data_IF_007423662436
#
_entry.id   IF_007423662436
#
_cell.length_a   1.000
_cell.length_b   1.000
_cell.length_c   1.000
_cell.angle_alpha   90.00
_cell.angle_beta   90.00
_cell.angle_gamma   90.00
#
_symmetry.space_group_name_H-M   'P 1'
#
loop_
_entity.id
_entity.type
_entity.pdbx_description
1 polymer ?
#
# COMPACT_ATOMS: atom_id res chain seq x y z
N UNK A 1 36.07 -24.22 6.90
CA UNK A 1 36.16 -23.93 5.44
C UNK A 1 35.47 -22.98 5.03
N UNK A 2 36.15 -22.22 4.64
CA UNK A 2 35.41 -21.31 3.53
C UNK A 2 34.75 -21.74 2.53
N UNK A 3 33.43 -21.38 2.56
CA UNK A 3 33.09 -21.53 1.03
C UNK A 3 33.52 -20.79 -0.03
N UNK A 4 33.90 -21.41 -1.59
CA UNK A 4 34.20 -20.41 -2.19
C UNK A 4 33.23 -19.33 -2.70
N UNK A 5 33.39 -18.04 -2.00
CA UNK A 5 32.95 -16.85 -2.51
C UNK A 5 32.47 -16.63 -4.13
N UNK A 6 31.01 -17.37 -4.96
CA UNK A 6 30.69 -16.95 -6.06
C UNK A 6 30.76 -15.53 -5.95
N UNK A 7 31.18 -15.16 -7.34
CA UNK A 7 30.95 -13.29 -8.06
C UNK A 7 29.70 -13.52 -9.12
N UNK A 8 28.57 -13.09 -8.52
CA UNK A 8 27.41 -13.45 -9.41
C UNK A 8 27.03 -12.09 -9.96
N UNK A 9 26.71 -11.70 -11.22
CA UNK A 9 26.28 -10.94 -12.02
C UNK A 9 24.72 -10.87 -11.39
N UNK A 10 24.16 -9.27 -11.04
CA UNK A 10 22.87 -9.13 -11.04
C UNK A 10 21.74 -9.45 -11.98
N UNK A 11 22.39 -9.95 -13.60
CA UNK A 11 21.35 -10.26 -14.55
C UNK A 11 21.04 -11.21 -14.43
N UNK A 12 22.03 -12.27 -13.97
CA UNK A 12 21.70 -13.85 -13.50
C UNK A 12 20.61 -13.37 -11.97
N UNK A 13 21.25 -12.98 -11.08
CA UNK A 13 20.26 -12.39 -10.02
C UNK A 13 19.15 -12.06 -10.39
N UNK A 14 18.63 -11.40 -11.43
CA UNK A 14 17.64 -10.93 -11.53
C UNK A 14 16.45 -12.49 -12.46
N UNK A 15 17.11 -13.24 -13.06
CA UNK A 15 16.09 -14.19 -13.33
C UNK A 15 15.76 -15.23 -12.09
N UNK A 16 15.88 -15.33 -11.18
CA UNK A 16 15.71 -16.07 -9.64
C UNK A 16 14.58 -14.96 -8.99
N UNK A 17 13.60 -15.11 -9.86
CA UNK A 17 12.77 -13.90 -9.10
C UNK A 17 11.05 -14.11 -9.15
N UNK A 18 10.86 -15.60 -8.45
CA UNK A 18 9.86 -16.78 -8.52
C UNK A 18 9.31 -17.12 -7.06
N UNK A 19 8.40 -18.05 -6.79
CA UNK A 19 8.10 -18.63 -5.50
C UNK A 19 9.10 -19.84 -5.42
N UNK A 20 9.29 -20.39 -6.70
CA UNK A 20 10.22 -21.83 -6.31
C UNK A 20 11.99 -21.26 -6.63
N UNK A 21 12.46 -19.99 -6.93
CA UNK A 21 13.72 -19.68 -6.95
C UNK A 21 13.45 -18.11 -6.89
N UNK A 22 13.83 -17.98 -5.75
CA UNK A 22 14.18 -16.46 -5.27
C UNK A 22 15.27 -15.89 -4.23
N UNK A 23 15.74 -15.33 -5.24
CA UNK A 23 17.10 -14.85 -4.48
C UNK A 23 17.13 -13.40 -4.34
N UNK A 24 17.68 -12.58 -3.79
CA UNK A 24 17.85 -11.73 -2.73
C UNK A 24 19.36 -10.52 -2.73
N UNK A 25 19.25 -9.83 -3.17
CA UNK A 25 20.64 -9.03 -3.04
C UNK A 25 20.38 -8.29 -1.40
N UNK A 26 21.72 -8.44 -0.65
CA UNK A 26 21.77 -7.71 0.20
C UNK A 26 23.17 -6.81 0.59
N UNK A 27 23.45 -5.53 0.75
CA UNK A 27 24.73 -5.62 1.13
C UNK A 27 25.79 -5.84 0.26
N UNK A 28 25.43 -5.83 -1.42
CA UNK A 28 26.28 -6.61 -2.29
C UNK A 28 26.27 -8.03 -2.00
N UNK A 29 25.89 -8.79 -0.96
CA UNK A 29 25.70 -10.11 -1.07
C UNK A 29 24.80 -10.59 -1.52
N UNK A 30 24.68 -12.25 -2.40
CA UNK A 30 23.44 -12.70 -3.19
C UNK A 30 23.01 -13.96 -1.73
N UNK A 31 21.38 -13.88 -1.66
CA UNK A 31 20.93 -15.21 -0.75
C UNK A 31 19.84 -15.40 -1.40
N UNK A 32 19.88 -17.02 -1.22
CA UNK A 32 18.97 -17.85 -1.91
C UNK A 32 17.44 -18.04 -0.82
N UNK A 33 16.69 -17.26 -0.94
CA UNK A 33 15.54 -17.09 0.11
C UNK A 33 14.34 -17.54 -0.55
N UNK A 34 14.73 -18.81 -1.32
CA UNK A 34 13.05 -19.51 -2.13
C UNK A 34 12.64 -20.37 -0.74
N UNK A 35 13.96 -21.37 -0.02
CA UNK A 35 13.01 -22.08 1.46
C UNK A 35 12.85 -21.30 2.70
N UNK A 36 12.96 -20.15 2.52
CA UNK A 36 12.78 -18.84 3.57
C UNK A 36 10.92 -18.16 3.24
N UNK A 37 10.52 -17.95 2.49
CA UNK A 37 9.58 -17.47 1.76
C UNK A 37 8.54 -17.73 2.69
N UNK A 38 8.15 -19.14 2.69
CA UNK A 38 7.01 -19.70 3.52
C UNK A 38 7.33 -19.29 5.01
N UNK A 39 8.49 -19.38 5.39
CA UNK A 39 9.00 -18.57 6.59
C UNK A 39 9.15 -17.57 7.69
N UNK A 40 9.16 -16.38 6.31
CA UNK A 40 9.06 -15.00 6.68
C UNK A 40 7.96 -14.38 7.08
N UNK A 41 8.30 -13.85 8.66
CA UNK A 41 7.53 -13.67 9.47
C UNK A 41 6.56 -11.91 8.70
N UNK A 42 7.24 -11.43 7.98
CA UNK A 42 6.71 -10.32 7.15
C UNK A 42 5.60 -10.76 5.80
N UNK A 43 5.57 -12.42 5.93
CA UNK A 43 4.60 -12.81 4.33
C UNK A 43 6.02 -13.02 3.45
N UNK A 44 5.70 -14.48 3.00
CA UNK A 44 6.16 -14.75 1.37
C UNK A 44 5.90 -13.19 0.34
N UNK A 45 4.80 -12.60 0.17
CA UNK A 45 4.61 -11.42 -0.58
C UNK A 45 5.76 -10.73 -0.71
N UNK A 46 5.93 -10.25 0.29
CA UNK A 46 6.61 -9.21 0.74
C UNK A 46 8.67 -9.70 0.55
N UNK A 47 8.83 -10.58 0.91
CA UNK A 47 10.13 -11.35 0.07
C UNK A 47 10.13 -11.49 -1.75
N UNK A 48 8.75 -12.05 -1.76
CA UNK A 48 8.59 -12.16 -3.62
C UNK A 48 8.77 -10.77 -4.37
N UNK A 49 8.38 -9.47 -3.13
CA UNK A 49 8.18 -7.96 -4.25
C UNK A 49 9.80 -8.04 -4.11
N UNK A 50 11.08 -8.63 -3.80
CA UNK A 50 12.38 -7.95 -3.77
C UNK A 50 13.06 -9.14 -4.67
N UNK A 51 12.34 -10.56 -5.11
CA UNK A 51 12.69 -11.48 -5.51
C UNK A 51 13.55 -11.56 -6.94
N UNK A 52 14.96 -11.35 -7.19
CA UNK A 52 15.79 -11.00 -8.45
C UNK A 52 16.20 -9.40 -8.32
N UNK A 53 16.23 -8.88 -7.39
CA UNK A 53 16.46 -7.40 -6.95
C UNK A 53 17.20 -6.96 -5.60
N UNK A 54 17.72 -5.74 -5.59
CA UNK A 54 18.32 -5.18 -4.28
C UNK A 54 17.47 -4.99 -3.18
N UNK A 55 17.46 -6.20 -1.79
CA UNK A 55 16.79 -5.79 -1.21
C UNK A 55 16.99 -4.95 0.17
N UNK A 56 18.58 -4.47 0.20
CA UNK A 56 19.28 -4.10 1.30
C UNK A 56 18.36 -2.64 2.30
N UNK A 57 17.87 -2.25 1.25
CA UNK A 57 17.07 -0.64 2.03
C UNK A 57 16.06 -1.23 2.60
N UNK A 58 14.98 -2.40 2.27
CA UNK A 58 13.82 -2.79 2.92
C UNK A 58 14.24 -3.19 4.06
N UNK A 59 15.62 -4.55 3.96
CA UNK A 59 15.77 -4.81 5.56
C UNK A 59 16.73 -3.92 6.50
N UNK A 60 17.15 -2.76 5.72
CA UNK A 60 17.86 -1.44 6.83
C UNK A 60 16.50 -1.15 7.74
N UNK A 61 15.31 -1.20 6.91
CA UNK A 61 14.48 -0.03 7.57
C UNK A 61 13.34 0.90 6.65
N UNK A 62 13.77 0.73 5.35
CA UNK A 62 13.07 1.00 4.18
C UNK A 62 11.68 0.94 4.44
N UNK A 63 11.45 -0.07 4.73
CA UNK A 63 10.24 -1.27 4.72
C UNK A 63 9.65 -0.93 5.92
N UNK A 64 9.31 0.23 6.47
CA UNK A 64 9.00 -0.52 8.20
C UNK A 64 9.26 -0.71 8.90
N UNK A 65 10.11 -1.48 8.68
CA UNK A 65 10.85 -2.61 10.03
C UNK A 65 11.98 -2.52 9.73
N UNK A 66 12.93 -1.81 10.78
CA UNK A 66 14.44 -2.48 10.90
C UNK A 66 14.68 -4.26 11.42
N UNK A 67 15.69 -5.04 11.13
CA UNK A 67 15.46 -6.23 10.90
C UNK A 67 16.76 -6.43 12.35
N UNK A 68 16.01 -7.15 12.81
CA UNK A 68 17.00 -7.57 14.09
C UNK A 68 17.84 -7.99 13.86
N UNK A 69 19.65 -7.98 14.63
CA UNK A 69 20.68 -8.69 14.54
C UNK A 69 20.50 -10.38 14.02
N UNK A 70 19.69 -10.49 14.30
CA UNK A 70 19.19 -12.51 14.52
C UNK A 70 18.49 -12.49 13.50
N UNK A 71 17.54 -11.68 12.70
CA UNK A 71 17.58 -12.12 10.86
C UNK A 71 18.59 -11.50 10.38
N UNK A 72 19.69 -11.09 10.37
CA UNK A 72 20.49 -10.72 9.65
C UNK A 72 21.27 -11.96 9.86
N UNK A 73 21.95 -12.97 10.73
CA UNK A 73 21.90 -13.84 10.98
C UNK A 73 21.53 -14.85 10.17
N UNK A 74 20.51 -14.70 10.78
CA UNK A 74 19.64 -15.68 9.74
C UNK A 74 19.91 -16.05 8.30
N UNK A 75 19.83 -14.74 7.70
CA UNK A 75 20.50 -14.79 6.26
C UNK A 75 21.29 -14.92 5.61
N UNK A 76 22.48 -15.05 6.99
CA UNK A 76 23.52 -15.75 6.07
C UNK A 76 23.69 -17.47 6.09
N UNK A 77 22.56 -17.93 6.94
CA UNK A 77 22.44 -18.82 6.33
C UNK A 77 21.84 -19.74 4.93
N UNK A 78 21.16 -18.15 3.96
CA UNK A 78 20.77 -18.52 2.66
C UNK A 78 21.73 -18.04 1.83
N UNK A 79 23.55 -17.52 2.47
CA UNK A 79 24.08 -16.54 1.32
C UNK A 79 24.97 -17.54 0.50
N UNK A 80 24.53 -17.19 -1.09
CA UNK A 80 24.88 -18.12 -2.00
C UNK A 80 26.69 -17.18 -2.53
N UNK A 81 26.70 -16.24 -2.35
CA UNK A 81 27.93 -15.47 -2.86
C UNK A 81 28.17 -13.95 -2.89
N UNK A 82 28.60 -13.01 -3.00
CA UNK A 82 28.77 -11.47 -3.55
C UNK A 82 28.78 -10.97 -5.08
N UNK A 83 28.30 -9.72 -4.91
CA UNK A 83 28.13 -9.29 -6.53
C UNK A 83 28.56 -8.68 -6.97
N UNK A 84 29.01 -8.98 -8.33
CA UNK A 84 30.70 -8.23 -9.35
C UNK A 84 30.62 -7.04 -9.21
N UNK A 85 31.93 -6.58 -8.58
CA UNK A 85 31.80 -4.95 -8.47
C UNK A 85 31.80 -4.31 -10.06
N UNK A 86 31.87 -4.59 -10.56
CA UNK A 86 31.43 -4.19 -11.59
C UNK A 86 29.98 -3.44 -12.49
N UNK A 87 29.31 -3.57 -11.48
CA UNK A 87 27.76 -3.44 -11.75
C UNK A 87 27.39 -2.78 -10.72
N UNK A 88 27.90 -2.86 -9.74
CA UNK A 88 27.50 -2.02 -8.13
C UNK A 88 27.29 -0.52 -8.47
N UNK A 89 28.07 0.08 -9.14
CA UNK A 89 28.07 1.57 -9.88
C UNK A 89 26.57 1.99 -10.09
N UNK A 90 26.10 0.86 -11.47
CA UNK A 90 25.30 1.20 -12.34
C UNK A 90 24.04 1.48 -11.07
N UNK A 91 24.01 0.29 -10.34
CA UNK A 91 22.53 0.62 -9.25
C UNK A 91 22.30 1.80 -8.74
N UNK A 92 23.52 2.51 -8.31
CA UNK A 92 23.52 3.18 -7.05
C UNK A 92 22.79 4.66 -8.38
N UNK A 93 23.23 4.45 -9.94
CA UNK A 93 22.96 5.38 -10.36
C UNK A 93 21.28 5.48 -11.37
N UNK A 94 20.99 4.34 -11.20
CA UNK A 94 19.45 4.45 -11.26
C UNK A 94 18.41 4.98 -10.27
N UNK A 95 19.26 4.32 -9.31
CA UNK A 95 17.91 5.55 -8.28
C UNK A 95 18.13 7.15 -8.17
N UNK A 96 19.15 7.56 -8.86
CA UNK A 96 19.46 9.05 -8.63
C UNK A 96 18.79 9.69 -9.96
N UNK A 97 18.73 8.65 -11.04
CA UNK A 97 18.07 8.90 -12.50
C UNK A 97 16.56 9.29 -12.51
N UNK A 98 15.76 9.50 -11.50
CA UNK A 98 14.31 9.56 -11.63
C UNK A 98 14.10 11.29 -11.81
N UNK A 99 15.02 12.00 -11.51
CA UNK A 99 15.22 13.68 -11.60
C UNK A 99 15.57 13.77 -12.98
N UNK A 100 14.69 15.16 -13.68
CA UNK A 100 14.40 16.05 -14.66
C UNK A 100 15.71 16.23 -15.34
N UNK A 101 16.36 15.38 -16.43
CA UNK A 101 17.36 15.83 -17.23
C UNK A 101 17.44 17.72 -18.07
N UNK A 102 16.46 18.58 -17.84
CA UNK A 102 16.39 19.37 -18.26
C UNK A 102 16.59 21.00 -17.21
N UNK A 103 17.43 20.30 -15.87
CA UNK A 103 17.84 21.69 -15.30
C UNK A 103 19.66 20.89 -14.87
N UNK A 104 19.96 21.61 -15.63
CA UNK A 104 22.09 21.29 -15.19
C UNK A 104 22.23 21.81 -13.84
N UNK A 105 22.43 21.26 -13.06
CA UNK A 105 23.04 21.11 -11.66
C UNK A 105 22.43 20.09 -10.98
N UNK A 106 23.23 18.82 -10.89
CA UNK A 106 22.38 17.67 -10.47
C UNK A 106 23.25 17.66 -8.51
N UNK A 107 22.12 18.05 -7.52
CA UNK A 107 23.17 18.37 -6.31
C UNK A 107 21.89 17.08 -5.97
N UNK A 108 22.54 15.85 -5.58
CA UNK A 108 21.83 14.71 -4.61
C UNK A 108 21.10 15.14 -3.90
N UNK A 109 19.94 15.25 -3.35
CA UNK A 109 18.99 15.12 -2.43
C UNK A 109 19.55 14.19 -1.92
N UNK A 110 19.90 13.99 -0.96
CA UNK A 110 19.76 13.09 0.34
C UNK A 110 18.28 13.25 1.17
N UNK A 111 17.48 11.98 0.62
CA UNK A 111 15.61 12.10 0.72
C UNK A 111 15.81 11.55 2.28
N UNK A 112 16.68 10.90 2.52
CA UNK A 112 16.56 10.03 4.14
C UNK A 112 16.69 11.06 4.79
N UNK A 113 17.43 12.30 4.61
CA UNK A 113 17.44 12.95 6.13
C UNK A 113 16.61 14.29 5.75
N UNK A 114 15.37 14.26 4.66
CA UNK A 114 14.60 15.65 4.72
C UNK A 114 13.94 15.87 5.64
N UNK A 115 13.36 14.53 6.80
CA UNK A 115 12.18 14.47 8.00
C UNK A 115 12.88 14.11 8.74
N UNK A 116 12.73 14.72 10.09
CA UNK A 116 13.20 14.15 11.71
C UNK A 116 12.00 13.48 12.19
N UNK A 117 11.96 12.16 12.18
CA UNK A 117 10.96 10.77 12.73
C UNK A 117 10.47 11.43 14.16
N UNK A 118 11.51 12.11 14.97
CA UNK A 118 11.36 12.26 16.31
C UNK A 118 10.74 13.20 16.33
N UNK A 119 10.34 14.05 15.28
CA UNK A 119 9.65 15.39 15.17
C UNK A 119 8.01 15.02 15.03
N UNK A 120 6.92 15.72 15.35
CA UNK A 120 5.90 16.10 14.73
C UNK A 120 5.81 16.14 12.95
N UNK A 121 5.50 15.68 12.62
CA UNK A 121 5.55 15.23 11.26
C UNK A 121 4.72 16.43 9.52
N UNK A 122 3.77 16.65 10.48
CA UNK A 122 2.93 17.80 9.63
C UNK A 122 3.82 19.16 9.36
N UNK A 123 4.07 19.93 10.05
CA UNK A 123 5.05 21.32 10.09
C UNK A 123 6.05 20.69 9.04
N UNK A 124 6.63 19.59 9.14
CA UNK A 124 7.96 19.10 8.27
C UNK A 124 7.94 19.08 6.95
N UNK A 125 6.72 18.19 6.58
CA UNK A 125 5.91 17.93 5.85
C UNK A 125 5.98 18.81 4.62
N UNK A 126 4.76 19.50 5.10
CA UNK A 126 4.41 21.00 4.58
C UNK A 126 5.27 22.00 4.10
N UNK A 127 6.88 21.73 4.52
CA UNK A 127 8.12 22.64 4.05
C UNK A 127 8.68 21.98 2.71
N UNK A 128 8.42 20.71 2.32
CA UNK A 128 9.27 19.91 1.48
C UNK A 128 9.18 20.50 0.18
N UNK A 129 8.16 21.08 -0.30
CA UNK A 129 7.75 21.90 -1.55
C UNK A 129 7.63 20.55 -2.77
N UNK A 130 8.34 20.80 -3.40
CA UNK A 130 8.41 19.76 -4.99
C UNK A 130 8.52 18.24 -4.18
N UNK A 131 9.55 18.51 -3.40
CA UNK A 131 10.38 17.62 -2.77
C UNK A 131 9.56 16.58 -1.94
N UNK A 132 8.17 16.83 -1.76
CA UNK A 132 7.54 16.06 -1.02
C UNK A 132 7.06 14.80 -1.86
N UNK A 133 6.62 14.84 -2.86
CA UNK A 133 5.82 13.81 -4.21
C UNK A 133 7.17 12.64 -3.96
N UNK A 134 8.23 12.82 -4.30
CA UNK A 134 9.48 12.24 -4.45
C UNK A 134 9.72 11.66 -2.63
N UNK A 135 9.73 12.19 -1.58
CA UNK A 135 10.15 11.89 -0.15
C UNK A 135 9.13 10.92 0.16
N UNK A 136 7.92 11.44 -0.03
CA UNK A 136 6.40 10.54 0.50
C UNK A 136 6.33 8.85 -0.36
N UNK A 137 7.01 8.85 -1.74
CA UNK A 137 6.86 7.45 -2.28
C UNK A 137 8.39 6.83 -2.55
N UNK A 138 9.77 7.81 -1.92
CA UNK A 138 10.88 7.11 -1.61
C UNK A 138 10.84 6.30 -0.64
N UNK A 139 10.03 5.09 -0.06
CA UNK A 139 9.74 4.28 0.90
C UNK A 139 10.71 4.87 2.43
N UNK A 140 10.77 6.25 3.03
CA UNK A 140 11.36 6.55 4.06
C UNK A 140 10.71 6.05 5.29
N UNK A 141 10.68 5.04 5.79
CA UNK A 141 9.74 4.30 6.94
C UNK A 141 10.34 3.79 7.59
N UNK A 142 9.66 3.86 9.00
CA UNK A 142 9.63 3.78 10.17
C UNK A 142 9.12 2.16 10.69
N UNK A 143 9.47 1.79 11.80
CA UNK A 143 9.39 0.91 12.48
C UNK A 143 8.41 1.04 13.97
N UNK A 144 7.92 2.72 14.15
CA UNK A 144 7.82 3.12 14.86
C UNK A 144 6.46 3.94 14.56
N UNK A 145 5.41 3.76 15.33
CA UNK A 145 4.28 5.09 15.19
C UNK A 145 4.60 6.71 15.36
N UNK A 146 4.54 7.05 14.39
CA UNK A 146 5.19 8.72 14.49
C UNK A 146 4.27 9.21 15.06
N UNK A 147 4.24 10.70 15.34
CA UNK A 147 3.79 11.89 15.59
C UNK A 147 3.21 12.89 14.42
N UNK A 148 2.55 12.99 14.11
CA UNK A 148 1.60 13.69 13.27
C UNK A 148 1.73 15.14 13.39
N UNK A 149 1.04 15.79 14.88
CA UNK A 149 0.54 16.79 15.41
C UNK A 149 1.62 16.89 16.67
N UNK A 150 1.69 18.09 17.15
CA UNK A 150 2.21 18.49 18.09
C UNK A 150 1.38 18.51 19.11
N UNK A 151 0.11 18.68 18.61
CA UNK A 151 -1.30 19.13 19.92
C UNK A 151 -1.52 17.03 19.95
N UNK A 152 -1.58 17.12 21.26
CA UNK A 152 -2.14 15.73 21.79
C UNK A 152 -3.26 15.18 21.56
N UNK A 153 -4.04 15.67 21.71
CA UNK A 153 -5.70 15.24 21.17
C UNK A 153 -6.02 15.75 19.55
N UNK A 154 -5.55 16.09 18.97
CA UNK A 154 -5.09 15.93 17.50
C UNK A 154 -4.35 14.98 17.09
N UNK A 155 -3.39 14.40 17.68
CA UNK A 155 -2.29 13.04 17.53
C UNK A 155 -3.42 11.70 17.63
N UNK A 156 -4.50 12.21 18.57
CA UNK A 156 -5.41 10.97 18.94
C UNK A 156 -6.15 10.43 18.24
N UNK A 157 -6.98 11.81 17.48
CA UNK A 157 -7.93 11.62 16.32
C UNK A 157 -7.80 11.06 15.04
N UNK A 158 -6.26 11.17 14.96
CA UNK A 158 -5.47 10.47 13.53
C UNK A 158 -5.41 8.94 13.73
N UNK A 159 -5.66 8.03 15.04
CA UNK A 159 -5.67 7.14 15.05
C UNK A 159 -6.73 6.49 15.05
N UNK A 160 -7.01 5.77 14.98
CA UNK A 160 -8.19 4.15 14.53
C UNK A 160 -8.12 2.83 14.70
N UNK A 161 -8.48 2.33 15.76
CA UNK A 161 -8.51 0.60 15.85
C UNK A 161 -9.40 0.51 15.19
N UNK A 162 -8.30 -1.02 14.31
CA UNK A 162 -9.55 -1.83 13.29
C UNK A 162 -10.98 -1.93 13.15
N UNK A 163 -11.51 -2.09 14.32
CA UNK A 163 -12.98 -2.35 14.86
C UNK A 163 -13.66 -1.29 14.78
N UNK A 164 -13.28 -0.34 14.88
CA UNK A 164 -14.50 1.14 15.17
C UNK A 164 -14.74 1.67 14.25
N UNK A 165 -14.68 1.22 12.91
CA UNK A 165 -15.65 1.46 11.54
C UNK A 165 -16.26 0.64 11.56
N UNK A 166 -16.21 -1.12 12.13
CA UNK A 166 -17.36 -1.46 12.34
C UNK A 166 -18.28 -1.23 13.08
N UNK A 167 -18.26 -1.11 14.32
CA UNK A 167 -18.70 -0.56 15.55
C UNK A 167 -19.67 0.76 15.09
N UNK A 168 -18.84 1.57 14.25
CA UNK A 168 -19.59 2.66 13.94
C UNK A 168 -20.40 2.44 12.53
N UNK A 169 -20.32 1.79 11.38
CA UNK A 169 -20.89 1.38 10.43
C UNK A 169 -21.80 0.56 10.04
N UNK A 170 -21.93 -0.42 11.08
CA UNK A 170 -22.42 -1.89 10.80
C UNK A 170 -23.96 -1.27 11.42
N UNK A 171 -24.16 -0.77 12.23
CA UNK A 171 -25.40 0.02 12.68
C UNK A 171 -26.68 1.03 12.30
N UNK A 172 -25.48 1.68 11.14
CA UNK A 172 -25.97 2.35 10.05
C UNK A 172 -26.55 1.72 9.19
N UNK A 173 -25.97 0.70 8.69
CA UNK A 173 -25.97 -0.70 7.73
C UNK A 173 -27.53 -1.57 8.23
N UNK A 174 -27.32 -2.11 9.36
CA UNK A 174 -28.27 -2.48 9.73
C UNK A 174 -29.62 -1.11 10.28
N UNK A 175 -29.49 -0.14 10.13
CA UNK A 175 -30.79 0.67 10.28
C UNK A 175 -31.02 1.04 9.19
N UNK A 176 -30.52 1.26 7.89
CA UNK A 176 -31.15 1.12 6.52
C UNK A 176 -31.37 0.48 6.28
N UNK A 177 -31.10 -0.98 6.46
CA UNK A 177 -31.95 -2.55 5.98
C UNK A 177 -33.55 -2.62 6.56
N UNK A 178 -33.35 -2.37 8.01
CA UNK A 178 -34.58 -2.01 9.19
C UNK A 178 -35.49 -1.32 8.45
N UNK A 179 -35.35 0.30 8.20
CA UNK A 179 -36.01 1.02 7.28
C UNK A 179 -36.70 1.09 6.27
N UNK A 180 -35.64 0.55 5.32
CA UNK A 180 -36.65 -0.65 4.10
C UNK A 180 -37.72 -1.37 4.30
N UNK A 181 -36.89 -2.44 5.29
CA UNK A 181 -38.26 -3.57 5.43
C UNK A 181 -39.48 -2.84 6.39
N UNK A 182 -39.37 -2.08 6.96
CA UNK A 182 -40.59 -0.99 7.86
C UNK A 182 -41.73 -0.74 7.02
N UNK A 183 -40.81 -0.01 5.68
CA UNK A 183 -41.46 0.63 5.01
C UNK A 183 -42.38 0.16 4.09
N UNK A 184 -42.52 -1.42 4.10
CA UNK A 184 -43.50 -2.51 3.38
C UNK A 184 -43.50 -1.80 1.57
N UNK A 185 -42.55 -0.66 1.02
CA UNK A 185 -42.74 -0.38 0.05
C UNK A 185 -41.78 -0.75 -0.95
N UNK A 186 -40.60 -1.84 -0.33
CA UNK A 186 -39.52 -2.12 -1.13
C UNK A 186 -39.33 -3.58 -1.41
N UNK A 187 -39.62 -3.65 -2.76
CA UNK A 187 -39.38 -4.72 -2.75
C UNK A 187 -37.96 -6.07 -3.29
N UNK A 188 -37.94 -7.15 -3.23
CA UNK A 188 -36.67 -7.62 -2.99
C UNK A 188 -35.82 -7.50 -4.14
N UNK A 189 -36.08 -7.72 -4.67
CA UNK A 189 -35.79 -7.17 -6.33
C UNK A 189 -35.08 -5.41 -6.49
N UNK A 190 -35.83 -4.77 -6.16
CA UNK A 190 -35.28 -3.48 -5.94
C UNK A 190 -34.25 -3.25 -5.46
N UNK A 191 -34.24 -3.93 -4.06
CA UNK A 191 -33.45 -3.57 -2.63
C UNK A 191 -32.28 -4.25 -3.29
N UNK A 192 -32.18 -5.32 -3.76
CA UNK A 192 -30.96 -6.45 -4.73
C UNK A 192 -30.03 -5.24 -5.28
N UNK A 193 -30.99 -5.11 -6.78
CA UNK A 193 -30.74 -4.27 -7.71
C UNK A 193 -29.87 -2.89 -7.52
N UNK A 194 -30.11 -2.18 -6.40
CA UNK A 194 -29.52 -0.68 -6.16
C UNK A 194 -28.96 -1.38 -4.94
N UNK A 195 -28.66 -2.02 -3.82
CA UNK A 195 -27.61 -2.62 -3.37
C UNK A 195 -26.14 -2.84 -4.23
N UNK A 196 -26.62 -3.95 -5.00
CA UNK A 196 -25.40 -4.11 -6.16
C UNK A 196 -25.14 -3.11 -6.50
N UNK A 197 -25.77 -2.20 -7.18
CA UNK A 197 -25.48 -1.00 -8.40
C UNK A 197 -24.67 -0.29 -7.32
N UNK A 198 -25.23 0.18 -5.81
CA UNK A 198 -24.44 0.06 -4.91
C UNK A 198 -23.00 0.13 -4.19
N UNK A 199 -23.04 -1.27 -4.44
CA UNK A 199 -21.39 -2.08 -4.09
C UNK A 199 -20.59 -1.61 -5.47
N UNK A 200 -20.76 -1.73 -6.48
CA UNK A 200 -20.30 -1.16 -7.85
C UNK A 200 -19.75 0.04 -7.61
N UNK A 201 -20.56 0.95 -7.41
CA UNK A 201 -20.17 2.48 -7.12
C UNK A 201 -18.81 2.58 -6.30
N UNK A 202 -19.14 1.67 -5.15
CA UNK A 202 -17.62 2.26 -4.52
C UNK A 202 -17.01 1.50 -4.87
N UNK A 203 -16.62 0.62 -5.55
CA UNK A 203 -15.27 0.31 -6.48
C UNK A 203 -14.88 1.10 -7.18
N UNK A 204 -15.93 1.97 -7.71
CA UNK A 204 -15.70 2.94 -8.41
C UNK A 204 -14.41 4.04 -7.61
N UNK A 205 -15.28 4.60 -6.69
CA UNK A 205 -15.35 5.32 -5.80
C UNK A 205 -13.97 5.41 -4.96
N UNK A 206 -13.85 4.25 -4.67
CA UNK A 206 -13.10 3.57 -4.13
C UNK A 206 -11.36 3.88 -4.94
N UNK A 207 -11.44 3.59 -6.39
CA UNK A 207 -10.39 3.74 -7.11
C UNK A 207 -10.40 4.98 -7.72
N UNK A 208 -11.14 5.76 -7.64
CA UNK A 208 -10.99 7.27 -8.09
C UNK A 208 -10.21 7.89 -6.82
N UNK A 209 -11.07 7.38 -5.79
CA UNK A 209 -10.39 8.79 -4.51
C UNK A 209 -8.50 8.14 -4.53
N UNK A 210 -8.29 6.88 -4.21
CA UNK A 210 -7.47 6.38 -4.27
C UNK A 210 -6.74 6.61 -5.49
N UNK A 211 -6.35 6.97 -6.65
CA UNK A 211 -6.17 7.23 -7.73
C UNK A 211 -6.02 8.98 -7.88
N UNK A 212 -6.82 9.40 -7.81
CA UNK A 212 -6.50 11.03 -8.10
C UNK A 212 -6.76 11.95 -6.93
N UNK A 213 -7.17 11.64 -5.79
CA UNK A 213 -7.02 12.51 -4.23
C UNK A 213 -5.64 11.59 -3.37
N UNK A 214 -5.50 10.33 -3.33
CA UNK A 214 -4.72 10.03 -2.27
C UNK A 214 -3.32 9.84 -2.82
N UNK A 215 -3.28 9.79 -4.53
CA UNK A 215 -2.28 10.02 -5.22
C UNK A 215 -2.05 11.36 -5.93
N UNK A 216 -2.80 12.38 -5.35
CA UNK A 216 -2.24 13.45 -6.00
C UNK A 216 -0.91 14.09 -6.18
N UNK A 217 -0.40 14.77 -7.43
CA UNK A 217 0.88 15.28 -6.96
C UNK A 217 0.58 16.84 -6.35
N UNK A 218 1.38 17.22 -5.38
CA UNK A 218 1.13 18.45 -4.49
C UNK A 218 2.66 18.96 -4.42
N UNK A 219 2.48 20.38 -3.99
CA UNK A 219 4.08 21.46 -3.84
C UNK A 219 3.88 22.59 -3.02
N UNK A 220 2.83 22.41 -2.78
CA UNK A 220 2.41 23.75 -1.71
C UNK A 220 2.25 23.01 -0.06
N UNK A 221 2.50 24.09 0.53
CA UNK A 221 2.54 23.82 2.23
C UNK A 221 1.45 22.58 2.44
N UNK A 222 0.16 23.24 2.28
CA UNK A 222 -1.30 22.87 2.91
C UNK A 222 -1.85 21.59 2.17
N UNK A 223 -1.66 21.36 1.09
CA UNK A 223 -1.64 20.31 -0.20
C UNK A 223 -0.62 19.08 0.03
N UNK A 224 0.45 19.59 0.57
CA UNK A 224 0.94 18.39 0.99
C UNK A 224 0.82 18.07 2.66
N UNK A 225 0.11 18.92 3.41
CA UNK A 225 -0.27 18.53 4.84
C UNK A 225 -1.93 17.61 4.51
N UNK A 226 -2.41 18.26 3.24
CA UNK A 226 -3.81 17.85 3.21
C UNK A 226 -3.77 16.19 2.81
N UNK A 227 -2.74 16.10 1.28
CA UNK A 227 -2.31 14.63 1.12
C UNK A 227 -1.85 13.70 1.92
N UNK A 228 -0.52 14.33 3.14
CA UNK A 228 0.11 13.07 4.10
C UNK A 228 -1.10 13.01 5.38
N UNK A 229 -2.30 14.01 5.44
CA UNK A 229 -3.20 13.56 6.18
C UNK A 229 -4.14 12.21 5.64
N UNK A 230 -4.42 12.40 4.48
CA UNK A 230 -5.43 11.74 4.11
C UNK A 230 -4.41 9.92 3.46
N UNK A 231 -3.66 9.99 3.26
CA UNK A 231 -2.72 8.84 3.00
C UNK A 231 -1.16 8.57 2.89
N UNK A 232 -0.73 10.20 2.36
CA UNK A 232 0.94 9.67 2.62
C UNK A 232 1.58 9.21 4.05
N UNK A 233 0.79 9.67 4.60
CA UNK A 233 1.24 8.70 6.34
C UNK A 233 1.24 7.56 5.99
N UNK A 234 0.03 6.93 5.48
CA UNK A 234 -0.14 5.52 5.33
C UNK A 234 0.95 4.80 4.44
N UNK A 235 1.67 5.44 3.35
CA UNK A 235 2.64 4.95 2.63
C UNK A 235 4.26 5.06 3.48
N UNK A 236 4.33 6.02 4.38
CA UNK A 236 5.35 6.54 5.15
C UNK A 236 5.20 4.87 6.48
N UNK A 237 4.49 4.70 6.89
CA UNK A 237 3.93 3.81 8.08
C UNK A 237 2.56 2.88 8.00
N UNK A 238 2.90 2.05 6.50
CA UNK A 238 2.38 1.30 5.85
C UNK A 238 2.03 -0.24 6.83
N UNK A 239 2.46 -0.40 8.57
CA UNK A 239 2.67 -1.27 9.12
C UNK A 239 2.13 -0.49 10.86
N UNK A 240 1.66 0.44 10.81
CA UNK A 240 0.79 1.23 12.00
C UNK A 240 -0.73 0.93 11.64
N UNK A 241 -0.96 -0.03 13.13
CA UNK A 241 -1.97 -1.18 12.95
C UNK A 241 -3.56 -0.33 13.03
N UNK A 242 -3.10 1.45 13.65
CA UNK A 242 -3.77 2.13 13.84
C UNK A 242 -3.76 3.30 12.99
N UNK A 243 -3.44 3.41 11.81
CA UNK A 243 -3.56 3.70 10.79
C UNK A 243 -3.69 3.57 9.45
N UNK A 244 -3.74 2.27 9.53
CA UNK A 244 -4.57 1.41 8.00
C UNK A 244 -5.76 1.76 7.99
N UNK A 245 -6.63 1.78 8.63
CA UNK A 245 -8.48 2.39 8.37
C UNK A 245 -8.34 3.18 8.71
N UNK A 246 -9.53 3.97 7.69
CA UNK A 246 -10.02 5.58 7.85
C UNK A 246 -10.56 5.25 9.02
N UNK A 247 -10.35 6.87 9.71
CA UNK A 247 -11.90 7.42 10.98
C UNK A 247 -12.69 7.76 10.84
N UNK A 248 -13.76 7.02 11.19
CA UNK A 248 -15.11 7.47 10.99
C UNK A 248 -15.31 8.71 10.93
N UNK A 249 -14.45 9.95 11.24
CA UNK A 249 -15.33 11.33 11.31
C UNK A 249 -14.91 11.70 9.81
N UNK A 250 -13.43 11.89 9.30
CA UNK A 250 -13.55 12.23 8.26
C UNK A 250 -14.37 11.04 6.87
N UNK A 251 -14.57 10.03 7.27
CA UNK A 251 -15.56 9.06 6.33
C UNK A 251 -17.35 9.84 6.29
N UNK A 252 -17.45 9.78 7.93
CA UNK A 252 -19.01 10.56 7.50
C UNK A 252 -18.60 12.14 6.61
N UNK A 253 -17.93 13.02 6.97
CA UNK A 253 -17.16 14.14 5.89
C UNK A 253 -17.36 13.57 3.98
N UNK A 254 -16.51 12.77 3.88
CA UNK A 254 -16.64 12.15 2.67
C UNK A 254 -18.09 11.80 2.21
N UNK A 255 -18.52 11.02 3.09
CA UNK A 255 -19.99 10.52 2.76
C UNK A 255 -21.04 11.21 2.39
N UNK A 256 -21.21 12.49 3.10
CA UNK A 256 -21.90 12.88 3.34
C UNK A 256 -22.92 13.74 2.19
N UNK A 257 -22.29 14.14 1.43
CA UNK A 257 -22.60 14.48 -0.49
C UNK A 257 -23.90 13.23 -0.68
N UNK A 258 -23.52 11.80 -0.86
CA UNK A 258 -24.22 10.95 -0.85
C UNK A 258 -25.42 10.60 -0.21
N UNK A 259 -25.02 10.70 1.34
CA UNK A 259 -26.28 10.61 2.38
C UNK A 259 -27.39 11.61 1.56
N UNK A 260 -26.77 12.68 1.82
CA UNK A 260 -28.06 13.96 1.44
C UNK A 260 -28.60 13.87 -0.31
N UNK A 261 -27.50 13.20 -0.96
CA UNK A 261 -28.08 13.34 -2.60
C UNK A 261 -28.86 12.18 -2.76
N UNK A 262 -28.37 11.16 -2.44
CA UNK A 262 -28.80 10.07 -3.29
C UNK A 262 -30.21 9.81 -3.31
N UNK A 263 -30.63 9.73 -1.66
CA UNK A 263 -32.30 9.54 -1.38
C UNK A 263 -33.25 10.23 -2.37
N UNK A 264 -32.69 11.87 -2.80
CA UNK A 264 -32.93 12.75 -3.15
C UNK A 264 -33.25 12.87 -4.98
N UNK A 265 -32.33 11.86 -5.21
CA UNK A 265 -32.00 11.69 -7.16
C UNK A 265 -32.83 10.52 -7.18
N UNK A 266 -32.47 9.62 -6.58
CA UNK A 266 -33.29 8.29 -7.01
C UNK A 266 -34.21 7.94 -6.26
N UNK A 267 -34.47 8.98 -5.38
CA UNK A 267 -36.19 8.61 -4.36
C UNK A 267 -35.85 7.64 -3.03
N UNK A 268 -36.55 7.90 -2.00
CA UNK A 268 -35.78 7.07 -0.60
C UNK A 268 -35.48 6.16 -0.57
N UNK A 269 -36.75 4.59 -1.62
CA UNK A 269 -36.54 3.50 -1.67
C UNK A 269 -35.33 2.96 -1.84
N UNK A 270 -35.18 3.56 -3.78
CA UNK A 270 -33.66 2.95 -4.07
C UNK A 270 -32.32 3.72 -3.78
N UNK A 271 -32.70 5.06 -3.10
CA UNK A 271 -31.42 5.28 -2.24
C UNK A 271 -31.17 5.11 -1.62
N UNK A 272 -31.89 5.01 -0.66
CA UNK A 272 -31.46 3.86 0.99
C UNK A 272 -31.01 2.65 0.44
N UNK A 273 -31.55 1.64 -0.59
CA UNK A 273 -30.99 1.02 -1.14
C UNK A 273 -29.38 0.45 -1.58
N UNK A 274 -29.42 2.08 -2.66
CA UNK A 274 -27.84 2.21 -3.15
C UNK A 274 -26.85 2.46 -1.67
N UNK A 275 -27.45 3.49 -0.87
CA UNK A 275 -26.47 3.32 0.00
C UNK A 275 -26.18 2.20 1.17
N UNK A 276 -27.02 1.47 1.09
CA UNK A 276 -27.09 -0.01 1.82
C UNK A 276 -25.68 -0.52 1.47
N UNK A 277 -25.44 -0.71 -0.39
CA UNK A 277 -24.82 -1.14 -0.86
C UNK A 277 -23.40 -0.79 -0.93
N UNK A 278 -23.39 0.63 -1.12
CA UNK A 278 -22.29 1.48 -0.87
C UNK A 278 -21.47 1.54 0.70
N UNK A 279 -22.23 1.25 1.40
CA UNK A 279 -21.45 1.70 3.04
C UNK A 279 -20.66 -0.07 2.80
N UNK A 280 -21.72 -1.02 2.32
CA UNK A 280 -21.34 -2.41 2.68
C UNK A 280 -20.03 -2.48 2.05
N UNK A 281 -19.86 -1.63 0.31
CA UNK A 281 -18.38 -1.69 -0.25
C UNK A 281 -17.53 -1.41 0.54
N UNK A 282 -17.63 -0.03 1.34
CA UNK A 282 -16.79 0.90 1.76
C UNK A 282 -16.18 -0.24 3.44
N UNK A 283 -16.82 -0.63 3.59
CA UNK A 283 -16.61 -1.69 4.78
C UNK A 283 -15.75 -2.78 4.62
N UNK A 284 -16.34 -3.26 3.81
CA UNK A 284 -15.01 -4.58 2.86
C UNK A 284 -14.14 -4.36 2.49
N UNK A 285 -13.81 -2.89 1.93
CA UNK A 285 -12.74 -2.07 1.34
C UNK A 285 -11.87 -2.39 2.82
N UNK A 286 -12.63 -1.24 3.53
CA UNK A 286 -11.47 -0.84 5.21
C UNK A 286 -11.18 -1.93 5.85
N UNK A 287 -11.67 -3.22 5.49
CA UNK A 287 -11.00 -4.52 6.38
C UNK A 287 -10.67 -4.86 5.47
N UNK A 288 -10.34 -5.41 4.23
CA UNK A 288 -9.79 -5.64 3.42
C UNK A 288 -8.39 -5.27 3.27
N UNK A 289 -7.97 -3.65 3.00
CA UNK A 289 -7.19 -2.98 3.66
C UNK A 289 -6.50 -3.39 4.74
N UNK A 290 -7.13 -3.59 5.86
CA UNK A 290 -6.16 -3.78 7.27
C UNK A 290 -5.51 -5.24 6.98
N UNK A 291 -6.61 -5.91 6.55
CA UNK A 291 -6.24 -7.76 6.28
C UNK A 291 -4.76 -7.66 5.56
N UNK A 292 -4.65 -7.02 4.28
CA UNK A 292 -3.72 -7.23 4.06
C UNK A 292 -2.33 -6.68 4.06
N UNK A 293 -2.63 -5.64 5.01
CA UNK A 293 -1.46 -5.09 5.54
C UNK A 293 -0.68 -6.03 6.74
N UNK A 294 -1.74 -6.19 8.13
CA UNK A 294 -1.70 -6.31 9.27
C UNK A 294 -1.69 -8.64 9.28
N UNK A 295 -2.49 -8.76 8.41
CA UNK A 295 -2.87 -10.34 8.26
C UNK A 295 -1.91 -11.34 7.38
N UNK A 296 -2.14 -12.41 7.24
CA UNK A 296 -1.68 -13.49 6.47
C UNK A 296 -2.79 -14.41 5.65
N UNK A 297 -3.22 -13.65 4.89
CA UNK A 297 -4.28 -14.13 3.86
C UNK A 297 -4.06 -15.68 3.68
N UNK A 298 -5.08 -16.30 3.77
CA UNK A 298 -5.34 -17.85 3.71
C UNK A 298 -5.71 -18.20 1.93
N UNK A 299 -6.75 -17.56 1.86
CA UNK A 299 -7.23 -17.23 -0.03
C UNK A 299 -6.58 -16.45 -0.80
N UNK A 300 -6.59 -17.30 -2.17
CA UNK A 300 -5.55 -16.63 -3.03
C UNK A 300 -6.07 -15.78 -3.61
N UNK A 301 -7.58 -15.05 -3.17
CA UNK A 301 -8.19 -13.94 -3.84
C UNK A 301 -7.12 -12.96 -2.95
N UNK A 302 -7.43 -12.62 -1.81
CA UNK A 302 -6.56 -12.01 -0.62
C UNK A 302 -4.81 -12.16 -0.65
N UNK A 303 -4.85 -13.26 -0.85
CA UNK A 303 -3.52 -13.18 -1.48
C UNK A 303 -2.55 -12.13 -2.65
N UNK A 304 -3.18 -12.54 -3.23
CA UNK A 304 -3.25 -11.88 -4.55
C UNK A 304 -3.72 -10.20 -4.96
N UNK A 305 -4.28 -9.78 -3.84
CA UNK A 305 -4.61 -8.28 -3.75
C UNK A 305 -3.41 -8.13 -2.63
N UNK A 306 -2.91 -8.53 -1.30
CA UNK A 306 -2.08 -8.34 -0.61
C UNK A 306 -0.77 -8.09 -1.25
N UNK A 307 -0.41 -9.05 -2.50
CA UNK A 307 0.99 -8.70 -3.11
C UNK A 307 0.77 -7.47 -4.10
N UNK A 308 -0.01 -6.98 -4.67
CA UNK A 308 -0.64 -6.24 -5.38
C UNK A 308 -0.53 -4.78 -4.70
N UNK A 309 -1.01 -5.18 -3.28
CA UNK A 309 -0.96 -3.39 -2.84
C UNK A 309 0.67 -3.28 -1.82
N UNK A 310 0.98 -4.86 -1.81
CA UNK A 310 2.83 -4.31 -1.33
C UNK A 310 3.24 -4.14 -2.35
N UNK A 311 3.23 -4.24 -3.89
CA UNK A 311 3.92 -4.02 -5.12
C UNK A 311 3.64 -2.22 -5.16
N UNK A 312 2.29 -2.01 -4.68
CA UNK A 312 1.78 0.14 -4.97
C UNK A 312 2.61 0.64 -3.99
N UNK A 313 2.71 0.08 -2.74
CA UNK A 313 3.16 0.67 -1.24
C UNK A 313 4.72 0.38 -1.24
N UNK A 314 5.52 0.06 -2.35
CA UNK A 314 6.77 -0.45 -2.34
C UNK A 314 7.68 -0.21 -3.61
N UNK A 315 6.76 0.00 -4.53
CA UNK A 315 7.43 -0.41 -5.91
C UNK A 315 7.05 0.45 -6.73
N UNK A 316 5.73 0.59 -7.37
CA UNK A 316 4.66 0.87 -8.24
C UNK A 316 3.60 1.58 -7.72
N UNK A 317 3.77 3.23 -7.24
CA UNK A 317 2.83 3.65 -5.72
C UNK A 317 1.97 3.81 -7.06
N UNK A 318 2.04 4.15 -8.67
CA UNK A 318 1.28 4.98 -9.29
C UNK A 318 0.54 3.67 -10.35
N UNK A 319 0.47 2.20 -9.45
CA UNK A 319 -0.54 1.63 -10.20
C UNK A 319 -0.96 0.49 -9.11
N UNK A 320 -1.97 -0.35 -9.25
CA UNK A 320 -2.78 -1.19 -8.73
C UNK A 320 -3.44 -0.29 -6.95
N UNK A 321 -4.35 0.46 -7.89
CA UNK A 321 -5.09 1.41 -7.07
C UNK A 321 -6.24 0.96 -6.50
N UNK A 322 -6.74 -0.54 -6.64
CA UNK A 322 -8.15 -1.02 -6.24
C UNK A 322 -7.31 -2.08 -5.19
N UNK A 323 -7.83 -1.57 -3.94
CA UNK A 323 -7.88 -2.29 -2.75
C UNK A 323 -8.71 -3.82 -2.38
N UNK A 324 -10.02 -3.10 -2.44
CA UNK A 324 -10.94 -4.50 -2.33
C UNK A 324 -10.53 -5.49 -3.71
N UNK A 325 -10.64 -4.71 -5.02
CA UNK A 325 -10.24 -5.81 -6.03
C UNK A 325 -9.82 -4.65 -7.31
N UNK A 326 -9.23 -5.74 -8.56
CA UNK A 326 -8.35 -5.23 -9.31
C UNK A 326 -8.89 -4.73 -10.50
N UNK A 327 -10.42 -5.02 -10.64
CA UNK A 327 -11.69 -4.33 -11.65
C UNK A 327 -10.76 -3.06 -12.21
N UNK A 328 -10.73 -1.97 -11.59
CA UNK A 328 -10.85 -0.86 -11.97
C UNK A 328 -9.56 -0.97 -12.71
N UNK A 329 -8.66 -1.55 -11.90
CA UNK A 329 -7.04 -1.33 -12.31
C UNK A 329 -6.75 -2.28 -14.26
N UNK A 330 -7.52 -3.12 -14.03
CA UNK A 330 -7.70 -3.94 -15.72
C UNK A 330 -8.39 -2.65 -16.66
N UNK A 331 -9.54 -2.15 -16.35
CA UNK A 331 -9.89 -1.23 -16.98
C UNK A 331 -9.39 -0.03 -17.37
N UNK A 332 -8.55 0.66 -15.98
CA UNK A 332 -7.91 1.78 -16.72
C UNK A 332 -6.46 1.51 -17.03
N UNK A 333 -5.88 0.43 -16.98
CA UNK A 333 -4.65 0.18 -17.77
C UNK A 333 -3.61 0.11 -16.22
N UNK A 334 -4.10 0.10 -14.90
CA UNK A 334 -3.20 0.44 -14.11
C UNK A 334 -2.85 -0.91 -12.91
N UNK A 335 -3.30 -1.75 -13.32
CA UNK A 335 -3.05 -2.90 -12.88
C UNK A 335 -1.41 -3.30 -13.45
N UNK A 336 -0.46 -3.70 -12.26
CA UNK A 336 0.67 -4.13 -12.82
C UNK A 336 0.28 -5.69 -13.41
N UNK A 337 1.05 -5.61 -14.28
CA UNK A 337 1.14 -7.33 -15.35
C UNK A 337 2.07 -8.07 -14.56
N UNK A 338 1.55 -8.98 -14.08
CA UNK A 338 2.23 -9.99 -13.08
C UNK A 338 3.82 -10.74 -13.99
N UNK A 339 4.62 -10.49 -13.63
CA UNK A 339 5.65 -11.02 -14.43
C UNK A 339 5.38 -12.65 -14.79
N UNK A 340 4.91 -12.55 -16.70
CA UNK A 340 4.62 -13.90 -16.66
C UNK A 340 5.84 -14.58 -16.28
N UNK A 341 5.59 -15.57 -15.37
CA UNK A 341 6.39 -16.89 -15.07
C UNK A 341 6.49 -17.07 -16.44
N UNK A 342 8.02 -17.10 -16.83
CA UNK A 342 8.30 -17.78 -18.18
C UNK A 342 8.95 -19.16 -17.57
N UNK A 343 7.55 -20.06 -17.55
CA UNK A 343 7.48 -21.61 -17.66
C UNK A 343 7.77 -21.79 -19.73
N UNK A 344 8.97 -21.64 -19.29
CA UNK A 344 10.05 -22.01 -20.47
C UNK A 344 9.20 -23.49 -20.41
N UNK A 345 8.53 -23.85 -21.21
CA UNK A 345 8.74 -25.11 -21.79
C UNK A 345 10.21 -25.47 -22.48
N UNK A 346 10.63 -26.66 -21.01
CA UNK A 346 11.66 -27.20 -21.46
C UNK A 346 11.18 -28.16 -22.51
N UNK A 347 11.25 -27.77 -23.93
CA UNK A 347 11.49 -29.33 -25.08
C UNK A 347 12.07 -29.56 -24.83
N UNK A 348 11.93 -31.16 -24.54
CA UNK A 348 12.44 -32.26 -25.04
C UNK A 348 13.78 -32.06 -25.71
#
# INVERSE_FOLDING_TARGET
MEQPAYQLRRKTVAKHCNEHDCWVIVNGKVYDVTLFLDKHPGGKELLLSYAGEDATAALEGAGGHEHSKYAYKLLEEYYLGKLSSSEEESSKVERIGLFDSDKGSGQVVDVDNLVDFKKPLLPQVGRLGELYDVWVHSFPTTDHTVALFTNPLLEKLTRCKWYVPLVFWVPIICYYLWYLVSRGDCSLELFVSFSVLGYFSWLLFEYVLHRYVFHMKTSSYYANIFHFLLHGHHHITPLDSERVVFPPAPAVLIASPFWLGMPKLLGTVKGYSWLFGFAVGYLCYDMTHFWIHQGNPKFSFLRSQKRRHVIHHYREPQMNFGISNPFYDVIFGTLVKEYKENSGKLSN
#
